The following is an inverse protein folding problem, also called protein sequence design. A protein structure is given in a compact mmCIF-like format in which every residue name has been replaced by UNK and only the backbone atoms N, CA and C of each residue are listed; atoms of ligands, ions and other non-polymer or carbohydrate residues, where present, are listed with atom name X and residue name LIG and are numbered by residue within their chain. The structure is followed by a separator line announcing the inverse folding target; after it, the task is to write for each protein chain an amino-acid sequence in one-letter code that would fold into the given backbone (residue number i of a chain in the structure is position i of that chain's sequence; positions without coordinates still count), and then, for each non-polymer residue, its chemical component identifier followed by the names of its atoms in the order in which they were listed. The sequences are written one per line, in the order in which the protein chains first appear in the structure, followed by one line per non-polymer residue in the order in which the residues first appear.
data_IF_459370206661
#
_entry.id   IF_459370206661
#
_cell.length_a   1.000
_cell.length_b   1.000
_cell.length_c   1.000
_cell.angle_alpha   90.00
_cell.angle_beta   90.00
_cell.angle_gamma   90.00
#
_symmetry.space_group_name_H-M   'P 1'
#
loop_
_entity.id
_entity.type
_entity.pdbx_description
1 polymer ?
#
# COMPACT_ATOMS: atom_id res chain seq x y z
N UNK A 1 41.00 0.52 25.16
CA UNK A 1 39.89 0.76 25.72
C UNK A 1 38.72 0.28 24.36
N UNK A 2 38.01 -0.89 24.41
CA UNK A 2 36.78 -0.92 23.20
C UNK A 2 35.50 -1.13 23.66
N UNK A 3 34.78 -0.25 23.22
CA UNK A 3 33.13 -0.19 23.84
C UNK A 3 32.97 0.92 23.19
N UNK A 4 32.04 1.22 21.44
CA UNK A 4 31.71 1.66 21.05
C UNK A 4 31.16 1.02 19.71
N UNK A 5 30.26 -0.37 20.24
CA UNK A 5 29.60 -0.82 19.57
C UNK A 5 28.47 -1.93 19.76
N UNK A 6 27.26 -0.64 19.88
CA UNK A 6 25.96 -1.20 20.23
C UNK A 6 25.23 -0.12 20.67
N UNK A 7 24.97 0.18 19.08
CA UNK A 7 23.16 0.56 18.91
C UNK A 7 22.98 1.24 17.52
N UNK A 8 23.15 0.10 16.98
CA UNK A 8 22.29 0.07 15.07
C UNK A 8 21.11 -1.24 15.28
N UNK A 9 21.05 -1.97 16.05
CA UNK A 9 19.88 -3.22 15.82
C UNK A 9 18.63 -3.07 16.04
N UNK A 10 18.81 -2.06 17.87
CA UNK A 10 17.04 -2.03 17.96
C UNK A 10 16.21 -0.92 16.78
N UNK A 11 16.72 -0.50 16.29
CA UNK A 11 15.59 0.39 14.91
C UNK A 11 15.24 -0.21 14.18
N UNK A 12 16.09 -1.59 13.66
CA UNK A 12 15.74 -1.96 12.42
C UNK A 12 14.55 -3.09 12.96
N UNK A 13 14.71 -3.66 14.35
CA UNK A 13 13.65 -4.64 14.91
C UNK A 13 12.30 -3.99 15.15
N UNK A 14 12.40 -2.80 15.63
CA UNK A 14 11.42 -1.64 15.59
C UNK A 14 10.61 -1.63 14.88
N UNK A 15 11.16 -1.39 13.56
CA UNK A 15 10.77 -1.37 11.94
C UNK A 15 9.63 -2.75 11.19
N UNK A 16 10.78 -3.41 11.42
CA UNK A 16 10.46 -5.51 11.05
C UNK A 16 9.03 -5.75 12.23
N UNK A 17 8.75 -5.53 12.99
CA UNK A 17 7.86 -5.36 13.69
C UNK A 17 6.60 -5.02 13.69
N UNK A 18 6.64 -3.57 13.87
CA UNK A 18 5.98 -2.58 13.09
C UNK A 18 5.24 -2.82 11.39
N UNK A 19 5.94 -2.75 10.65
CA UNK A 19 5.79 -3.67 9.36
C UNK A 19 5.08 -4.97 9.49
N UNK A 20 5.63 -5.96 10.29
CA UNK A 20 4.66 -7.46 10.18
C UNK A 20 3.07 -7.06 11.47
N UNK A 21 2.78 -6.53 12.21
CA UNK A 21 1.92 -5.71 12.47
C UNK A 21 1.13 -5.04 11.75
N UNK A 22 1.64 -4.32 11.13
CA UNK A 22 0.50 -3.84 9.73
C UNK A 22 0.37 -4.70 8.55
N UNK A 23 0.94 -5.87 8.52
CA UNK A 23 0.78 -6.36 7.22
C UNK A 23 -0.61 -7.44 7.83
N UNK A 24 -0.07 -7.46 9.40
CA UNK A 24 -1.42 -8.86 10.02
C UNK A 24 -2.86 -7.99 10.22
N UNK A 25 -2.56 -6.81 10.75
CA UNK A 25 -4.04 -5.76 10.43
C UNK A 25 -4.61 -5.61 8.71
N UNK A 26 -3.94 -5.23 7.80
CA UNK A 26 -4.30 -4.89 6.56
C UNK A 26 -4.60 -5.88 6.33
N UNK A 27 -4.18 -7.48 6.44
CA UNK A 27 -4.03 -8.75 5.41
C UNK A 27 -5.43 -9.35 6.02
N UNK A 28 -5.74 -9.05 7.19
CA UNK A 28 -7.06 -9.72 8.00
C UNK A 28 -8.46 -8.43 7.80
N UNK A 29 -7.92 -7.56 6.76
CA UNK A 29 -9.11 -6.23 7.05
C UNK A 29 -9.40 -6.07 5.75
N UNK A 30 -8.53 -6.37 4.76
CA UNK A 30 -8.17 -5.57 3.47
C UNK A 30 -8.17 -6.20 2.34
N UNK A 31 -9.78 -6.35 1.39
CA UNK A 31 -9.33 -7.70 0.70
C UNK A 31 -8.25 -6.92 -0.36
N UNK A 32 -8.03 -8.07 -1.13
CA UNK A 32 -6.99 -7.47 -2.57
C UNK A 32 -8.17 -7.07 -3.45
N UNK A 33 -7.67 -6.26 -4.20
CA UNK A 33 -8.10 -5.61 -5.11
C UNK A 33 -7.25 -5.69 -6.51
N UNK A 34 -8.33 -6.62 -7.64
CA UNK A 34 -7.58 -6.70 -8.53
C UNK A 34 -8.29 -6.00 -9.86
N UNK A 35 -9.35 -4.86 -10.02
CA UNK A 35 -10.07 -4.12 -10.80
C UNK A 35 -11.11 -4.84 -11.32
N UNK A 36 -11.11 -5.92 -11.22
CA UNK A 36 -12.39 -6.78 -11.90
C UNK A 36 -13.78 -7.20 -10.78
N UNK A 37 -13.09 -6.40 -9.81
CA UNK A 37 -14.67 -6.90 -8.86
C UNK A 37 -15.56 -5.73 -8.99
N UNK A 38 -16.70 -5.75 -8.33
CA UNK A 38 -17.40 -4.73 -7.83
C UNK A 38 -17.15 -3.66 -7.09
N UNK A 39 -16.32 -3.80 -6.12
CA UNK A 39 -15.06 -2.87 -4.74
C UNK A 39 -14.60 -1.98 -6.39
N UNK A 40 -14.70 -0.96 -5.46
CA UNK A 40 -14.13 0.18 -6.32
C UNK A 40 -12.56 0.53 -6.09
N UNK A 41 -11.97 1.09 -6.57
CA UNK A 41 -10.39 1.67 -5.72
C UNK A 41 -10.62 2.42 -4.93
N UNK A 42 -11.54 3.17 -4.99
CA UNK A 42 -11.99 4.44 -4.16
C UNK A 42 -12.36 3.75 -2.68
N UNK A 43 -13.29 2.61 -2.38
CA UNK A 43 -13.30 1.52 -1.41
C UNK A 43 -12.01 0.96 -0.87
N UNK A 44 -11.36 0.67 -1.81
CA UNK A 44 -10.55 -0.06 -1.42
C UNK A 44 -9.29 1.02 0.00
N UNK A 45 -9.32 2.37 -0.43
CA UNK A 45 -8.61 3.31 -0.58
C UNK A 45 -9.49 3.86 0.96
N UNK A 46 -10.62 3.94 0.86
CA UNK A 46 -11.12 4.53 1.98
C UNK A 46 -11.32 3.38 2.92
N UNK A 47 -11.10 1.96 3.26
CA UNK A 47 -10.78 0.96 3.84
C UNK A 47 -9.38 1.37 4.76
N UNK A 48 -8.51 1.61 4.04
CA UNK A 48 -6.71 2.16 3.90
C UNK A 48 -6.84 2.83 5.08
N UNK A 49 -7.29 4.29 4.25
CA UNK A 49 -7.25 5.22 5.06
C UNK A 49 -8.11 5.68 6.63
N UNK A 50 -8.83 4.54 6.64
CA UNK A 50 -9.80 4.12 8.20
C UNK A 50 -8.48 3.67 8.98
N UNK A 51 -8.26 2.08 8.56
CA UNK A 51 -6.90 1.40 9.06
C UNK A 51 -5.71 1.68 9.31
N UNK A 52 -5.62 2.50 8.37
CA UNK A 52 -3.98 3.41 8.40
C UNK A 52 -4.02 4.67 9.93
N UNK A 53 -4.35 5.06 10.21
CA UNK A 53 -4.32 6.10 11.42
C UNK A 53 -4.74 5.37 13.11
N UNK A 54 -6.03 4.41 12.50
CA UNK A 54 -6.46 3.53 13.41
C UNK A 54 -5.79 2.77 14.12
N UNK A 55 -4.42 2.20 13.66
CA UNK A 55 -3.96 1.49 14.04
C UNK A 55 -2.66 2.17 13.98
N UNK A 56 -2.34 3.29 14.03
CA UNK A 56 -1.31 3.72 14.00
C UNK A 56 0.26 3.54 13.06
N UNK A 57 -0.33 2.78 11.74
CA UNK A 57 0.35 2.78 10.76
C UNK A 57 1.22 3.09 10.09
N UNK A 58 2.08 3.65 10.14
CA UNK A 58 3.27 4.56 9.33
C UNK A 58 3.12 4.76 7.77
N UNK A 59 2.71 6.12 7.81
CA UNK A 59 2.73 6.14 6.25
C UNK A 59 3.38 5.68 5.23
N UNK A 60 5.17 5.18 5.34
CA UNK A 60 6.10 5.11 4.95
C UNK A 60 5.96 3.67 4.99
N UNK A 61 5.70 3.08 5.94
CA UNK A 61 5.27 1.14 5.76
C UNK A 61 3.41 0.73 4.97
N UNK A 62 2.72 1.79 5.13
CA UNK A 62 1.07 1.30 4.34
C UNK A 62 1.76 2.02 2.51
N UNK A 63 2.50 2.28 2.50
CA UNK A 63 2.81 2.31 1.14
C UNK A 63 3.82 1.58 0.18
N UNK A 64 4.53 1.04 1.34
CA UNK A 64 5.32 -0.32 0.69
C UNK A 64 3.97 -1.17 0.84
N UNK A 65 3.40 -1.35 1.45
CA UNK A 65 2.05 -2.59 1.93
C UNK A 65 1.37 -2.68 0.39
N UNK A 66 0.99 -1.20 0.42
CA UNK A 66 -0.43 -1.77 -0.96
C UNK A 66 -0.35 -1.84 -1.76
N UNK A 67 0.86 -2.65 -2.53
CA UNK A 67 0.94 -3.13 -3.48
C UNK A 67 0.90 -4.99 -3.13
N UNK A 68 0.69 -5.46 -2.27
CA UNK A 68 0.60 -6.48 -1.80
C UNK A 68 -1.23 -6.65 -1.92
N UNK A 69 -1.94 -6.10 -1.71
CA UNK A 69 -3.36 -5.80 -2.02
C UNK A 69 -3.76 -5.62 -3.15
N UNK A 70 -3.23 -5.41 -3.99
CA UNK A 70 -3.62 -5.23 -5.21
C UNK A 70 -2.78 -6.64 -5.99
N UNK A 71 -3.73 -6.99 -7.17
CA UNK A 71 -3.80 -8.24 -7.68
C UNK A 71 -4.09 -7.96 -9.24
N UNK A 72 -3.59 -9.12 -10.11
CA UNK A 72 -4.05 -9.13 -11.21
C UNK A 72 -3.75 -7.80 -12.00
N UNK A 73 -4.61 -6.85 -12.54
CA UNK A 73 -4.61 -5.67 -13.62
C UNK A 73 -4.39 -4.60 -13.23
N UNK A 74 -4.73 -4.67 -11.41
CA UNK A 74 -4.41 -3.75 -10.61
C UNK A 74 -3.21 -3.46 -9.89
N UNK A 75 -2.23 -4.48 -9.94
CA UNK A 75 -1.19 -4.84 -9.87
C UNK A 75 -0.18 -4.18 -10.64
N UNK A 76 -0.62 -4.85 -12.29
CA UNK A 76 0.07 -4.74 -13.22
C UNK A 76 0.21 -2.91 -13.22
N UNK A 77 -0.85 -2.29 -13.22
CA UNK A 77 -0.95 -0.86 -13.36
C UNK A 77 -0.40 -0.48 -12.37
N UNK A 78 0.01 -0.68 -11.34
CA UNK A 78 0.78 -0.08 -10.08
C UNK A 78 2.35 -0.13 -10.69
N UNK A 79 2.76 -1.54 -11.00
CA UNK A 79 4.22 -1.53 -11.49
C UNK A 79 4.17 -0.63 -12.67
N UNK A 80 3.76 -0.06 -13.76
CA UNK A 80 3.67 0.88 -14.69
C UNK A 80 3.63 2.70 -14.49
N UNK A 81 3.58 2.49 -13.36
CA UNK A 81 3.47 4.14 -12.48
C UNK A 81 5.51 4.51 -12.23
N UNK A 82 5.91 5.26 -13.22
CA UNK A 82 7.39 5.48 -13.19
C UNK A 82 7.50 6.53 -11.68
N UNK A 83 8.40 6.40 -11.30
CA UNK A 83 9.04 6.96 -9.72
C UNK A 83 7.96 6.80 -8.77
N UNK A 84 7.14 5.95 -8.69
CA UNK A 84 6.62 5.34 -7.60
C UNK A 84 7.00 6.03 -6.11
N UNK A 85 7.92 5.77 -6.49
CA UNK A 85 8.90 5.68 -4.82
C UNK A 85 9.21 6.95 -4.40
N UNK A 86 9.17 7.99 -5.43
CA UNK A 86 9.30 9.48 -5.10
C UNK A 86 8.17 10.24 -4.72
N UNK A 87 7.07 9.72 -5.46
CA UNK A 87 5.82 10.32 -5.30
C UNK A 87 5.47 10.19 -3.77
N UNK A 88 4.64 11.05 -3.29
CA UNK A 88 3.58 11.35 -2.12
C UNK A 88 2.19 10.33 -2.09
N UNK A 89 1.93 9.84 -1.06
CA UNK A 89 1.16 8.78 -0.67
C UNK A 89 -0.39 9.31 -1.79
N UNK A 90 -0.63 10.59 -1.58
CA UNK A 90 -1.85 11.33 -2.82
C UNK A 90 -1.65 11.38 -3.97
N UNK A 91 -0.29 11.55 -4.60
CA UNK A 91 -0.11 11.38 -5.82
C UNK A 91 -0.25 9.71 -5.94
N UNK A 92 0.60 9.17 -5.41
CA UNK A 92 0.95 7.63 -5.64
C UNK A 92 -1.03 7.42 -6.29
N UNK A 93 -1.68 7.54 -4.91
CA UNK A 93 -3.00 7.05 -5.17
C UNK A 93 -3.80 7.41 -6.36
N UNK A 94 -3.60 8.43 -6.64
CA UNK A 94 -4.36 9.60 -7.55
C UNK A 94 -3.97 8.86 -9.16
N UNK A 95 -2.75 8.77 -9.32
CA UNK A 95 -2.59 7.97 -10.50
C UNK A 95 -2.52 6.67 -10.91
N UNK A 96 -2.63 5.84 -9.98
CA UNK A 96 -2.86 4.80 -9.57
C UNK A 96 -4.70 4.79 -10.17
N UNK A 97 -5.43 5.51 -9.18
CA UNK A 97 -6.99 5.56 -9.13
C UNK A 97 -7.32 6.17 -11.40
N UNK A 98 -6.37 7.08 -11.49
CA UNK A 98 -6.52 7.60 -13.12
C UNK A 98 -6.22 5.60 -14.16
N UNK A 99 -5.12 5.17 -13.69
CA UNK A 99 -4.86 4.28 -14.41
C UNK A 99 -5.94 3.24 -14.01
N UNK A 100 -6.36 2.80 -13.10
CA UNK A 100 -7.44 1.36 -12.65
C UNK A 100 -8.85 1.96 -13.24
N UNK A 101 -9.33 3.81 -13.58
CA UNK A 101 -10.38 4.37 -13.99
C UNK A 101 -10.69 3.99 -15.64
N UNK A 102 -9.26 4.29 -16.37
CA UNK A 102 -9.26 4.56 -17.63
C UNK A 102 -8.83 2.71 -18.33
N UNK A 103 -9.48 1.86 -17.28
CA UNK A 103 -9.40 1.04 -18.06
C UNK A 103 -10.53 -0.07 -17.62
N UNK A 104 -11.39 0.39 -16.86
CA UNK A 104 -12.63 -0.24 -16.64
C UNK A 104 -13.41 -0.05 -17.94
N UNK A 105 -13.77 -1.44 -18.69
CA UNK A 105 -14.48 -2.06 -20.03
C UNK A 105 -15.37 -1.51 -20.04
N UNK A 106 -15.89 -0.04 -20.14
CA UNK A 106 -17.23 0.36 -20.29
C UNK A 106 -17.24 1.13 -21.52
N UNK A 107 -16.66 0.68 -22.97
CA UNK A 107 -16.72 1.19 -24.28
C UNK A 107 -16.49 -0.38 -25.59
N UNK A 108 -17.60 -1.24 -24.89
CA UNK A 108 -17.89 -2.17 -26.63
C UNK A 108 -19.08 -3.00 -26.35
N UNK A 109 -19.91 -2.75 -25.54
CA UNK A 109 -21.45 -3.86 -25.57
C UNK A 109 -22.61 -2.79 -25.76
#
# INVERSE_FOLDING_TARGET
MPEDRENLSDSEELDSKQVYQAVNILGSRVDKFSGNEEKTFEELLDEYRDIVPRFSIPHPIAKKLLPLYLSGGARFKFQQIPNREKMTWKELVAELAKKVKNNSPLSNI
#
